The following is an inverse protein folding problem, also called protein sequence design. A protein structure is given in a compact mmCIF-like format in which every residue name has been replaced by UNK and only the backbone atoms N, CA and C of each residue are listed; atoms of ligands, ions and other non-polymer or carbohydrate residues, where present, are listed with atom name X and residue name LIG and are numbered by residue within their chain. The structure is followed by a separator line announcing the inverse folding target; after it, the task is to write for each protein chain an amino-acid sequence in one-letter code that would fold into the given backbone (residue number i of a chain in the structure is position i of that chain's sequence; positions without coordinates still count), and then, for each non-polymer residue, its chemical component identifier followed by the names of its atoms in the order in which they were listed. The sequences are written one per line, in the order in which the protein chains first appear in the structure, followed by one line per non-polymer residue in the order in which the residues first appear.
data_IF_702267333235
#
_entry.id   IF_702267333235
#
_cell.length_a   1.000
_cell.length_b   1.000
_cell.length_c   1.000
_cell.angle_alpha   90.00
_cell.angle_beta   90.00
_cell.angle_gamma   90.00
#
_symmetry.space_group_name_H-M   'P 1'
#
loop_
_entity.id
_entity.type
_entity.pdbx_description
1 polymer ?
#
# COMPACT_ATOMS: atom_id res chain seq x y z
N UNK A 1 0.60 -6.56 17.56
CA UNK A 1 1.63 -7.41 16.57
C UNK A 1 2.95 -6.64 17.03
N UNK A 2 3.74 -7.43 17.74
CA UNK A 2 5.15 -7.22 17.51
C UNK A 2 6.11 -6.30 16.89
N UNK A 3 6.94 -5.65 17.27
CA UNK A 3 7.73 -5.23 16.03
C UNK A 3 8.35 -5.77 14.72
N UNK A 4 8.57 -6.95 15.38
CA UNK A 4 8.83 -8.15 14.07
C UNK A 4 8.06 -8.47 13.35
N UNK A 5 6.32 -8.74 13.96
CA UNK A 5 5.39 -9.28 13.30
C UNK A 5 4.86 -8.11 12.38
N UNK A 6 5.16 -6.44 12.48
CA UNK A 6 4.50 -5.52 11.79
C UNK A 6 5.52 -5.47 10.66
N UNK A 7 7.10 -5.65 10.78
CA UNK A 7 8.29 -5.58 9.73
C UNK A 7 8.04 -6.84 8.75
N UNK A 8 7.54 -8.05 9.18
CA UNK A 8 7.16 -9.24 8.74
C UNK A 8 5.70 -8.96 7.81
N UNK A 9 4.99 -8.35 8.48
CA UNK A 9 3.85 -7.74 7.41
C UNK A 9 3.88 -6.77 6.29
N UNK A 10 4.82 -5.99 7.07
CA UNK A 10 5.07 -4.85 6.07
C UNK A 10 5.80 -5.53 4.39
N UNK A 11 6.68 -6.44 4.67
CA UNK A 11 7.42 -7.29 4.21
C UNK A 11 6.11 -7.96 2.86
N UNK A 12 5.50 -9.48 3.81
CA UNK A 12 4.22 -9.94 2.93
C UNK A 12 3.37 -9.49 1.98
N UNK A 13 3.26 -7.62 2.60
CA UNK A 13 2.47 -6.62 2.03
C UNK A 13 2.96 -6.75 0.62
N UNK A 14 4.25 -6.11 0.36
CA UNK A 14 5.10 -5.65 -0.30
C UNK A 14 5.23 -6.78 -1.75
N UNK A 15 5.48 -7.95 -1.03
CA UNK A 15 6.00 -9.09 -1.62
C UNK A 15 4.36 -9.69 -2.45
N UNK A 16 3.30 -9.58 -1.72
CA UNK A 16 2.12 -9.35 -2.47
C UNK A 16 1.99 -8.40 -3.66
N UNK A 17 1.94 -7.55 -3.50
CA UNK A 17 1.72 -6.03 -4.36
C UNK A 17 2.50 -6.44 -5.50
N UNK A 18 3.94 -6.43 -5.11
CA UNK A 18 4.99 -6.64 -6.44
C UNK A 18 4.60 -8.01 -7.12
N UNK A 19 3.88 -9.28 -6.72
CA UNK A 19 3.58 -10.90 -7.66
C UNK A 19 2.46 -9.67 -8.38
N UNK A 20 1.51 -9.38 -8.03
CA UNK A 20 0.19 -8.85 -8.89
C UNK A 20 0.86 -7.85 -9.49
N UNK A 21 1.73 -7.12 -9.82
CA UNK A 21 2.35 -5.95 -10.78
C UNK A 21 2.97 -7.10 -11.20
N UNK A 22 3.43 -7.75 -10.98
CA UNK A 22 4.71 -8.60 -12.70
C UNK A 22 3.34 -9.58 -13.23
N UNK A 23 2.67 -10.10 -12.27
CA UNK A 23 1.55 -10.77 -13.46
C UNK A 23 0.64 -9.76 -14.37
N UNK A 24 0.55 -8.43 -14.10
CA UNK A 24 0.19 -7.31 -14.82
C UNK A 24 0.79 -6.78 -16.25
N UNK A 25 2.61 -7.29 -15.85
CA UNK A 25 2.92 -6.55 -16.28
C UNK A 25 3.33 -7.25 -17.90
N UNK A 26 2.52 -8.98 -18.05
CA UNK A 26 2.29 -9.45 -19.10
C UNK A 26 1.36 -8.94 -19.87
N UNK A 27 0.57 -7.79 -19.80
CA UNK A 27 -0.59 -7.19 -20.58
C UNK A 27 0.22 -5.92 -20.64
N UNK A 28 1.07 -5.22 -20.06
CA UNK A 28 1.80 -3.52 -20.35
C UNK A 28 2.24 -3.72 -21.34
N UNK A 29 1.88 -2.56 -22.13
CA UNK A 29 2.83 -1.93 -22.80
C UNK A 29 4.57 -1.79 -22.84
N UNK A 30 5.18 -2.42 -24.00
CA UNK A 30 6.62 -2.58 -23.88
C UNK A 30 7.27 -1.23 -23.59
N UNK A 31 6.53 -0.13 -23.85
CA UNK A 31 7.11 1.23 -23.84
C UNK A 31 7.23 1.85 -22.64
N UNK A 32 6.48 0.57 -21.32
CA UNK A 32 6.05 1.51 -19.78
C UNK A 32 7.46 1.74 -19.42
N UNK A 33 8.03 2.70 -18.83
CA UNK A 33 9.31 3.12 -18.31
C UNK A 33 9.19 3.33 -16.33
N UNK A 34 9.91 3.37 -15.89
CA UNK A 34 9.91 3.48 -14.01
C UNK A 34 8.88 4.44 -13.70
N UNK A 35 8.50 5.57 -14.24
CA UNK A 35 7.02 7.01 -14.20
C UNK A 35 5.82 6.08 -14.21
N UNK A 36 5.49 5.08 -15.19
CA UNK A 36 4.13 4.28 -15.27
C UNK A 36 4.29 3.34 -14.26
N UNK A 37 5.62 2.44 -14.41
CA UNK A 37 5.59 1.32 -13.37
C UNK A 37 5.49 1.50 -12.29
N UNK A 38 6.24 2.82 -11.50
CA UNK A 38 5.72 3.41 -10.23
C UNK A 38 4.47 4.28 -9.85
N UNK A 39 3.74 4.78 -10.77
CA UNK A 39 2.30 5.10 -10.80
C UNK A 39 1.37 3.49 -10.82
N UNK A 40 1.74 2.76 -11.24
CA UNK A 40 1.44 1.03 -11.38
C UNK A 40 1.03 0.54 -9.94
N UNK A 41 2.31 0.99 -9.34
CA UNK A 41 2.85 0.23 -8.25
C UNK A 41 1.73 0.84 -7.15
N UNK A 42 2.05 2.52 -7.06
CA UNK A 42 1.22 3.46 -6.32
C UNK A 42 -0.77 2.73 -6.08
N UNK A 43 -1.33 2.36 -7.37
CA UNK A 43 -2.38 2.03 -7.47
C UNK A 43 -2.88 0.94 -6.82
N UNK A 44 -1.75 -0.37 -7.23
CA UNK A 44 -2.34 -1.68 -6.39
C UNK A 44 -2.19 -1.45 -5.02
N UNK A 45 -0.76 -0.68 -4.38
CA UNK A 45 -1.16 -0.39 -2.40
C UNK A 45 -2.03 0.19 -2.52
N UNK A 46 -2.86 0.98 -3.46
CA UNK A 46 -4.02 1.71 -2.84
C UNK A 46 -5.15 1.22 -2.73
N UNK A 47 -5.23 -0.02 -3.75
CA UNK A 47 -5.84 -1.11 -4.26
C UNK A 47 -6.09 -2.21 -2.77
N UNK A 48 -4.87 -2.03 -2.64
CA UNK A 48 -4.83 -3.30 -1.37
C UNK A 48 -5.34 -2.57 0.19
N UNK A 49 -4.93 -1.22 -0.03
CA UNK A 49 -5.48 -0.28 1.26
C UNK A 49 -7.15 -0.33 1.46
N UNK A 50 -7.80 -0.12 -0.01
CA UNK A 50 -9.48 -0.35 -0.02
C UNK A 50 -9.95 -1.30 0.54
N UNK A 51 -10.96 -0.87 1.35
CA UNK A 51 -11.60 -1.45 2.51
C UNK A 51 -11.32 -2.11 3.88
N UNK A 52 -10.04 -1.22 4.02
CA UNK A 52 -9.63 -1.19 5.32
C UNK A 52 -10.16 -0.15 6.05
N UNK A 53 -10.62 -0.57 8.12
CA UNK A 53 -11.50 -0.09 8.47
C UNK A 53 -10.98 1.60 8.72
N UNK A 54 -9.64 1.59 8.32
CA UNK A 54 -9.42 3.29 8.58
C UNK A 54 -9.88 4.01 7.37
N UNK A 55 -10.05 3.63 6.22
CA UNK A 55 -10.37 4.03 5.14
C UNK A 55 -11.83 3.92 4.99
N UNK A 56 -12.89 2.54 5.84
CA UNK A 56 -14.53 2.53 5.56
C UNK A 56 -14.88 4.01 6.28
N UNK A 57 -14.14 3.55 7.47
CA UNK A 57 -14.69 4.75 8.41
C UNK A 57 -13.75 5.89 8.99
N UNK A 58 -13.12 7.20 7.68
CA UNK A 58 -12.23 8.18 8.00
C UNK A 58 -12.70 8.89 9.15
N UNK A 59 -13.72 8.97 9.52
CA UNK A 59 -14.55 9.82 10.83
C UNK A 59 -14.36 8.96 12.34
N UNK A 60 -14.09 7.76 12.15
CA UNK A 60 -13.97 6.74 13.70
C UNK A 60 -12.65 7.29 14.12
N UNK A 61 -12.10 6.68 15.25
CA UNK A 61 -10.97 7.02 16.74
C UNK A 61 -9.98 6.65 15.60
N UNK A 62 -10.16 5.27 15.32
CA UNK A 62 -8.65 4.65 14.95
C UNK A 62 -8.05 5.21 13.43
N UNK A 63 -9.56 5.80 12.70
CA UNK A 63 -8.75 6.67 10.89
C UNK A 63 -8.00 7.91 11.94
N UNK A 64 -8.38 9.12 12.93
CA UNK A 64 -7.93 9.95 13.32
C UNK A 64 -6.66 9.68 14.19
N UNK A 65 -7.00 8.61 14.79
CA UNK A 65 -5.31 8.46 15.50
C UNK A 65 -4.22 8.17 14.83
N UNK A 66 -4.40 7.03 13.29
CA UNK A 66 -3.78 6.96 12.63
C UNK A 66 -3.32 8.01 11.93
N UNK A 67 -3.91 8.97 11.39
CA UNK A 67 -3.43 10.24 10.86
C UNK A 67 -3.02 10.99 11.43
N UNK A 68 -2.99 11.25 13.20
CA UNK A 68 -2.73 12.10 13.89
C UNK A 68 -1.06 11.80 13.86
N UNK A 69 -1.26 10.41 14.34
CA UNK A 69 0.49 9.84 14.10
C UNK A 69 1.36 9.70 12.76
N UNK A 70 0.77 9.65 12.51
CA UNK A 70 1.48 9.43 10.79
C UNK A 70 2.04 10.65 10.51
N UNK A 71 0.60 12.11 10.89
CA UNK A 71 1.34 13.74 10.68
C UNK A 71 2.53 13.74 11.40
N UNK A 72 2.69 13.39 12.51
CA UNK A 72 3.85 13.40 13.75
C UNK A 72 4.86 13.16 13.74
N UNK A 73 4.61 11.89 13.71
CA UNK A 73 5.74 11.02 13.11
C UNK A 73 6.51 10.39 12.36
N UNK A 74 6.16 10.50 11.19
CA UNK A 74 6.16 10.02 9.72
C UNK A 74 6.08 10.70 8.56
N UNK A 75 5.60 12.28 8.69
CA UNK A 75 5.66 12.78 7.32
C UNK A 75 6.99 14.16 7.95
#
# INVERSE_FOLDING_TARGET
MTKQEQMMFVRTLADSIASDIVKSLARAPATWDGHELRCLFAEKAKAAAWGTEIRRHPHGKRAKDYRNDVIVNYL
#
